data_IF_032443265976
#
_entry.id   IF_032443265976
#
_cell.length_a   1.000
_cell.length_b   1.000
_cell.length_c   1.000
_cell.angle_alpha   90.00
_cell.angle_beta   90.00
_cell.angle_gamma   90.00
#
_symmetry.space_group_name_H-M   'P 1'
#
loop_
_entity.id
_entity.type
_entity.pdbx_description
1 polymer ?
#
# COMPACT_ATOMS: atom_id res chain seq x y z
N UNK A 1 -31.53 44.93 18.99
CA UNK A 1 -30.57 44.05 19.84
C UNK A 1 -31.26 42.55 19.62
N UNK A 2 -30.37 41.93 18.37
CA UNK A 2 -31.06 40.98 18.29
C UNK A 2 -29.81 39.61 18.84
N UNK A 3 -30.04 38.85 19.75
CA UNK A 3 -29.61 37.08 20.29
C UNK A 3 -29.22 36.53 19.29
N UNK A 4 -28.21 36.13 18.93
CA UNK A 4 -27.92 34.72 17.88
C UNK A 4 -27.25 33.72 18.81
N UNK A 5 -27.92 32.95 19.28
CA UNK A 5 -27.26 31.29 19.36
C UNK A 5 -26.82 31.09 18.81
N UNK A 6 -25.19 30.91 19.28
CA UNK A 6 -24.00 30.01 18.65
C UNK A 6 -24.37 28.23 18.74
N UNK A 7 -24.79 27.76 17.77
CA UNK A 7 -25.23 26.44 18.03
C UNK A 7 -23.92 25.34 18.16
N UNK A 8 -22.94 24.86 18.68
CA UNK A 8 -21.79 24.55 19.33
C UNK A 8 -21.41 23.28 18.30
N UNK A 9 -20.35 23.49 17.52
CA UNK A 9 -19.88 22.76 16.80
C UNK A 9 -19.14 21.95 18.48
N UNK A 10 -18.94 20.42 18.59
CA UNK A 10 -18.46 19.76 19.08
C UNK A 10 -17.04 19.53 18.40
N UNK A 11 -15.86 20.18 19.03
CA UNK A 11 -14.61 20.05 18.42
C UNK A 11 -13.90 18.95 19.49
N UNK A 12 -14.19 17.49 19.22
CA UNK A 12 -13.49 16.62 19.83
C UNK A 12 -12.30 16.53 19.17
N UNK A 13 -11.11 17.33 20.27
CA UNK A 13 -9.60 17.08 19.86
C UNK A 13 -9.53 15.89 20.66
N UNK A 14 -8.71 15.13 19.22
CA UNK A 14 -7.84 14.47 19.53
C UNK A 14 -6.46 14.74 19.78
N UNK A 15 -6.50 14.51 21.41
CA UNK A 15 -5.37 14.54 22.03
C UNK A 15 -4.16 13.62 21.40
N UNK A 16 -2.92 14.27 21.34
CA UNK A 16 -1.52 13.31 20.92
C UNK A 16 -1.15 12.40 22.25
N UNK A 17 -1.10 11.41 21.55
CA UNK A 17 -0.06 10.37 21.88
C UNK A 17 1.06 10.09 21.22
N UNK A 18 2.01 11.34 21.70
CA UNK A 18 3.48 10.80 21.01
C UNK A 18 3.71 10.73 22.60
N UNK A 19 4.37 9.23 22.45
CA UNK A 19 4.86 8.67 23.73
C UNK A 19 5.94 8.34 23.36
N UNK A 20 7.31 9.15 24.43
CA UNK A 20 8.96 8.68 24.64
C UNK A 20 9.12 7.01 23.55
N UNK A 21 10.42 7.61 22.80
CA UNK A 21 10.78 6.46 22.77
C UNK A 21 12.30 7.43 23.40
N UNK A 22 13.00 6.74 24.15
CA UNK A 22 13.75 7.07 25.20
C UNK A 22 15.21 6.32 24.27
N UNK A 23 15.92 7.22 24.19
CA UNK A 23 17.44 7.04 23.96
C UNK A 23 18.47 5.85 24.94
N UNK A 24 18.19 5.03 24.03
CA UNK A 24 19.48 4.24 24.48
C UNK A 24 20.70 3.82 23.82
N UNK A 25 21.68 4.81 24.34
CA UNK A 25 22.84 4.69 24.02
C UNK A 25 23.81 3.34 24.00
N UNK A 26 24.35 2.22 22.68
CA UNK A 26 24.96 1.11 23.03
C UNK A 26 25.95 1.12 22.57
N UNK A 27 26.77 1.92 23.06
CA UNK A 27 28.56 1.33 22.17
C UNK A 27 28.24 -0.24 21.92
N UNK A 28 29.15 -0.39 20.69
CA UNK A 28 29.54 -1.51 20.57
C UNK A 28 30.45 -1.53 19.10
N UNK A 29 31.77 -1.33 19.38
CA UNK A 29 32.97 -1.87 18.53
C UNK A 29 32.77 -3.13 18.29
N UNK A 30 33.11 -3.61 17.03
CA UNK A 30 33.66 -4.81 16.05
C UNK A 30 33.76 -4.12 14.50
N UNK A 31 35.36 -4.94 14.38
CA UNK A 31 36.10 -4.48 13.57
C UNK A 31 36.15 -5.49 12.71
N UNK A 32 36.16 -5.29 10.94
CA UNK A 32 37.02 -5.86 10.02
C UNK A 32 36.63 -7.15 9.91
N UNK A 33 36.19 -7.63 8.63
CA UNK A 33 36.74 -8.74 7.26
C UNK A 33 36.50 -8.10 6.16
N UNK A 34 37.95 -8.93 5.37
CA UNK A 34 38.40 -7.71 4.38
C UNK A 34 37.50 -9.05 3.37
N UNK A 35 37.59 -7.78 2.15
CA UNK A 35 36.90 -8.60 0.72
C UNK A 35 38.11 -8.59 -0.25
N UNK A 36 38.09 -9.94 -0.90
CA UNK A 36 39.05 -10.41 -2.06
C UNK A 36 38.24 -11.46 -2.91
N UNK A 37 37.95 -10.84 -3.88
CA UNK A 37 37.46 -11.82 -5.03
C UNK A 37 37.24 -11.30 -6.32
N UNK A 38 38.14 -11.52 -7.53
CA UNK A 38 37.44 -11.02 -8.90
C UNK A 38 36.83 -12.32 -9.50
N UNK A 39 36.46 -12.36 -10.49
CA UNK A 39 36.10 -12.73 -11.43
C UNK A 39 34.86 -13.14 -12.42
N UNK A 40 35.51 -13.20 -13.89
CA UNK A 40 34.09 -12.39 -15.18
C UNK A 40 34.07 -13.68 -15.82
N UNK A 41 32.71 -13.63 -16.46
CA UNK A 41 32.16 -14.49 -17.21
C UNK A 41 30.98 -14.45 -17.22
N UNK A 42 30.35 -13.77 -19.38
CA UNK A 42 31.12 -13.87 -20.63
C UNK A 42 29.65 -14.79 -20.96
N UNK A 43 28.92 -14.07 -22.28
CA UNK A 43 28.98 -14.47 -23.19
C UNK A 43 26.94 -15.50 -23.33
N UNK A 44 25.98 -15.31 -23.61
CA UNK A 44 25.62 -15.34 -25.04
C UNK A 44 24.19 -15.87 -25.20
N UNK A 45 23.67 -15.34 -26.34
CA UNK A 45 22.76 -16.27 -27.31
C UNK A 45 21.20 -15.89 -26.39
N UNK A 46 20.07 -15.57 -27.01
CA UNK A 46 19.66 -15.15 -28.44
C UNK A 46 18.02 -16.22 -28.58
N UNK A 47 17.05 -15.60 -28.93
CA UNK A 47 15.71 -16.28 -28.81
C UNK A 47 14.88 -15.43 -29.19
N UNK A 48 14.19 -14.67 -30.58
CA UNK A 48 13.66 -14.35 -30.98
C UNK A 48 12.04 -15.51 -31.89
N UNK A 49 11.23 -15.42 -31.15
CA UNK A 49 10.08 -16.17 -31.37
C UNK A 49 8.87 -15.87 -31.32
N UNK A 50 8.27 -15.24 -32.67
CA UNK A 50 7.04 -14.29 -33.10
C UNK A 50 5.90 -15.73 -32.13
N UNK A 51 4.52 -15.07 -31.56
CA UNK A 51 3.46 -15.82 -31.65
C UNK A 51 2.35 -14.56 -31.51
N UNK A 52 1.55 -14.34 -32.42
CA UNK A 52 0.50 -13.65 -33.21
C UNK A 52 -1.04 -14.39 -32.27
N UNK A 53 -1.73 -13.47 -31.90
CA UNK A 53 -3.11 -14.18 -31.05
C UNK A 53 -3.86 -13.27 -30.83
N UNK A 54 -4.83 -13.09 -31.87
CA UNK A 54 -6.16 -12.70 -31.74
C UNK A 54 -7.30 -13.08 -31.13
N UNK A 55 -7.67 -12.76 -30.43
CA UNK A 55 -8.86 -13.12 -29.35
C UNK A 55 -9.42 -12.57 -29.03
N UNK A 56 -11.12 -11.96 -29.22
CA UNK A 56 -12.15 -11.61 -29.08
C UNK A 56 -12.81 -12.49 -28.48
N UNK A 57 -13.23 -11.82 -26.98
CA UNK A 57 -13.79 -12.43 -26.47
C UNK A 57 -14.94 -11.79 -25.17
N UNK A 58 -15.78 -10.95 -25.48
CA UNK A 58 -16.40 -10.31 -24.47
C UNK A 58 -17.56 -11.14 -23.94
N UNK A 59 -17.20 -11.31 -22.59
CA UNK A 59 -18.20 -11.75 -21.64
C UNK A 59 -18.55 -10.61 -20.42
N UNK A 60 -19.92 -10.25 -20.81
CA UNK A 60 -20.83 -9.68 -19.58
C UNK A 60 -21.80 -11.03 -18.69
N UNK A 61 -21.21 -11.29 -17.49
CA UNK A 61 -22.08 -11.51 -16.67
C UNK A 61 -21.68 -11.94 -15.34
N UNK A 62 -21.61 -11.03 -14.22
CA UNK A 62 -21.72 -11.58 -12.91
C UNK A 62 -22.65 -11.79 -12.53
N UNK A 63 -23.83 -12.32 -12.23
CA UNK A 63 -24.80 -12.73 -12.02
C UNK A 63 -24.24 -13.17 -10.27
N UNK A 64 -24.73 -12.27 -8.95
CA UNK A 64 -24.54 -12.46 -7.82
C UNK A 64 -25.09 -13.63 -7.70
N UNK A 65 -25.37 -14.37 -7.22
CA UNK A 65 -25.78 -15.76 -6.34
C UNK A 65 -25.55 -15.54 -5.01
N UNK A 66 -26.00 -15.11 -4.06
CA UNK A 66 -25.36 -14.64 -2.64
C UNK A 66 -25.26 -16.08 -2.03
N UNK A 67 -24.43 -16.66 -1.67
CA UNK A 67 -23.83 -17.35 -0.61
C UNK A 67 -23.97 -17.25 0.42
N UNK A 68 -25.02 -16.84 1.57
CA UNK A 68 -25.35 -16.39 2.65
C UNK A 68 -24.40 -17.63 3.36
N UNK A 69 -23.23 -17.87 3.25
CA UNK A 69 -22.34 -19.08 3.99
C UNK A 69 -22.06 -19.14 5.42
N UNK A 70 -22.73 -18.99 6.21
CA UNK A 70 -22.70 -19.15 7.83
C UNK A 70 -21.82 -20.51 7.97
N UNK A 71 -20.52 -20.71 7.75
CA UNK A 71 -19.07 -21.08 7.67
C UNK A 71 -18.21 -20.94 8.05
N UNK A 72 -17.65 -21.59 9.42
CA UNK A 72 -16.36 -20.94 9.49
C UNK A 72 -15.22 -21.70 8.88
N UNK A 73 -14.55 -20.78 8.31
CA UNK A 73 -13.28 -21.56 7.51
C UNK A 73 -12.59 -21.55 6.26
N UNK A 74 -14.27 -20.83 5.65
CA UNK A 74 -13.70 -20.44 4.06
C UNK A 74 -12.88 -19.48 3.45
N UNK A 75 -12.25 -19.60 2.70
CA UNK A 75 -11.41 -18.30 1.95
C UNK A 75 -12.16 -17.34 1.35
N UNK A 76 -11.81 -16.32 2.19
CA UNK A 76 -12.55 -15.16 1.11
C UNK A 76 -12.14 -14.78 -0.29
N UNK A 77 -13.15 -14.73 -1.28
CA UNK A 77 -12.32 -14.81 -2.24
C UNK A 77 -12.65 -13.10 -3.18
N UNK A 78 -11.86 -13.05 -3.67
CA UNK A 78 -11.67 -11.55 -4.68
C UNK A 78 -13.19 -10.94 -4.88
N UNK A 79 -13.53 -9.72 -4.57
CA UNK A 79 -14.99 -8.99 -4.52
C UNK A 79 -15.86 -9.07 -3.56
N UNK A 80 -15.33 -10.17 -2.67
CA UNK A 80 -15.97 -10.45 -1.66
C UNK A 80 -15.63 -9.42 -0.43
N UNK A 81 -16.42 -9.34 0.59
CA UNK A 81 -15.98 -7.79 1.95
C UNK A 81 -15.97 -8.80 3.21
N UNK A 82 -15.35 -8.24 3.99
CA UNK A 82 -14.90 -8.51 5.47
C UNK A 82 -15.14 -7.62 6.15
N UNK A 83 -15.77 -7.99 7.31
CA UNK A 83 -15.63 -6.84 8.49
C UNK A 83 -14.48 -6.25 9.11
N UNK A 84 -14.58 -5.39 9.66
CA UNK A 84 -12.97 -4.53 10.40
C UNK A 84 -12.81 -5.88 11.37
N UNK A 85 -11.23 -6.26 11.41
CA UNK A 85 -11.13 -6.68 11.95
C UNK A 85 -9.44 -6.63 12.78
N UNK A 86 -9.40 -5.18 13.02
CA UNK A 86 -8.44 -4.70 13.68
C UNK A 86 -7.18 -3.82 12.80
N UNK A 87 -6.61 -2.62 13.49
CA UNK A 87 -5.88 -1.79 12.32
C UNK A 87 -4.82 -2.82 11.39
N UNK A 88 -4.33 -2.31 10.62
CA UNK A 88 -3.69 -2.75 9.70
C UNK A 88 -1.95 -3.32 10.14
N UNK A 89 -1.74 -4.21 9.67
CA UNK A 89 -0.99 -4.89 10.06
C UNK A 89 -0.66 -5.44 11.25
N UNK A 90 -1.79 -6.20 12.52
CA UNK A 90 -2.32 -6.70 13.08
C UNK A 90 -2.10 -8.13 13.02
N UNK A 91 -1.07 -8.88 13.94
CA UNK A 91 -1.27 -10.54 13.92
C UNK A 91 -2.11 -11.08 14.21
N UNK A 92 -3.04 -11.52 12.93
CA UNK A 92 -4.11 -12.62 13.15
C UNK A 92 -3.71 -14.31 13.99
N UNK A 93 -3.13 -14.46 15.56
CA UNK A 93 -2.80 -15.74 16.24
C UNK A 93 -3.71 -16.37 15.83
N UNK A 94 -5.05 -16.36 16.17
CA UNK A 94 -5.66 -17.07 16.06
C UNK A 94 -6.29 -18.29 14.81
N UNK A 95 -5.31 -17.85 13.85
CA UNK A 95 -5.83 -18.91 11.90
C UNK A 95 -7.00 -18.46 11.73
N UNK A 96 -8.50 -17.92 12.53
CA UNK A 96 -9.23 -17.69 12.12
C UNK A 96 -9.97 -16.57 10.44
N UNK A 97 -9.88 -17.17 10.04
CA UNK A 97 -9.99 -16.75 8.79
C UNK A 97 -11.38 -15.50 9.12
N UNK A 98 -11.48 -14.32 8.38
CA UNK A 98 -12.69 -13.51 8.89
C UNK A 98 -14.21 -14.09 8.34
N UNK A 99 -14.69 -13.18 8.75
CA UNK A 99 -16.37 -13.72 8.34
C UNK A 99 -16.91 -13.47 6.87
N UNK A 100 -16.93 -13.88 5.98
CA UNK A 100 -17.38 -13.02 4.92
C UNK A 100 -18.93 -13.07 5.03
N UNK A 101 -18.87 -11.50 4.53
CA UNK A 101 -20.12 -10.59 4.76
C UNK A 101 -20.82 -10.08 3.24
N UNK A 102 -21.81 -10.12 3.04
CA UNK A 102 -22.84 -9.17 2.23
C UNK A 102 -21.74 -7.64 1.93
N UNK A 103 -21.01 -6.99 0.92
CA UNK A 103 -20.65 -5.82 0.66
C UNK A 103 -21.65 -4.64 1.21
N UNK A 104 -23.24 -4.97 0.97
CA UNK A 104 -24.39 -3.52 1.41
C UNK A 104 -24.45 -4.25 2.98
N UNK A 105 -23.36 -4.80 3.43
CA UNK A 105 -23.89 -5.27 5.07
C UNK A 105 -22.90 -3.89 5.19
N UNK A 106 -23.70 -3.20 6.58
CA UNK A 106 -23.29 -2.08 7.53
C UNK A 106 -21.60 -2.52 8.15
N UNK A 107 -21.54 -3.79 8.27
CA UNK A 107 -20.32 -4.49 8.94
C UNK A 107 -19.11 -4.29 7.89
N UNK A 108 -19.96 -4.67 6.22
CA UNK A 108 -18.54 -4.91 5.54
C UNK A 108 -17.79 -3.46 5.39
N UNK A 109 -16.43 -3.69 5.99
CA UNK A 109 -15.30 -2.54 5.77
C UNK A 109 -14.51 -2.62 5.42
N UNK A 110 -14.19 -3.67 4.36
CA UNK A 110 -12.94 -4.30 3.48
C UNK A 110 -13.61 -5.36 2.41
N UNK A 111 -13.25 -4.42 0.90
CA UNK A 111 -13.33 -5.60 0.10
C UNK A 111 -12.16 -6.15 -0.56
N UNK A 112 -11.85 -7.27 -0.53
CA UNK A 112 -10.95 -8.55 -0.94
C UNK A 112 -10.61 -7.80 -2.20
N UNK A 113 -9.38 -7.75 -2.91
CA UNK A 113 -8.99 -7.43 -4.02
C UNK A 113 -8.65 -8.54 -4.32
N UNK A 114 -7.28 -9.56 -3.73
CA UNK A 114 -6.83 -10.28 -3.80
C UNK A 114 -6.20 -10.95 -2.82
N UNK A 115 -5.62 -12.35 -2.80
CA UNK A 115 -5.68 -13.71 -2.01
C UNK A 115 -3.81 -13.97 -2.11
N UNK A 116 -3.16 -13.19 -1.35
CA UNK A 116 -1.62 -13.89 -1.23
C UNK A 116 -1.71 -15.16 -0.94
N UNK A 117 -1.57 -16.32 -1.40
CA UNK A 117 -1.52 -17.57 -0.71
C UNK A 117 -0.30 -18.09 -0.31
N UNK A 118 0.97 -17.63 -0.90
CA UNK A 118 2.33 -17.78 -0.44
C UNK A 118 3.27 -16.25 -0.20
N UNK A 119 4.02 -16.34 0.56
CA UNK A 119 4.71 -15.58 1.29
C UNK A 119 5.60 -14.87 -0.39
N UNK A 120 6.04 -15.56 -1.04
CA UNK A 120 6.25 -15.48 -2.38
C UNK A 120 5.77 -14.58 -3.34
N UNK A 121 4.35 -14.77 -3.33
CA UNK A 121 3.12 -14.19 -4.06
C UNK A 121 3.04 -12.73 -4.80
N UNK A 122 2.20 -12.15 -5.15
CA UNK A 122 2.16 -10.97 -5.56
C UNK A 122 1.71 -10.15 -4.31
N UNK A 123 2.58 -8.73 -4.05
CA UNK A 123 2.81 -7.90 -3.04
C UNK A 123 1.25 -7.13 -2.88
N UNK A 124 0.58 -6.71 -1.66
CA UNK A 124 -0.59 -5.94 -1.52
C UNK A 124 -0.41 -4.55 -2.27
N UNK A 125 1.21 -4.21 -2.03
CA UNK A 125 1.44 -2.91 -2.40
C UNK A 125 1.69 -2.75 -3.78
N UNK A 126 1.43 -4.31 -4.52
CA UNK A 126 1.43 -4.33 -6.32
C UNK A 126 0.11 -5.01 -7.07
N UNK A 127 -0.54 -5.17 -5.86
CA UNK A 127 -2.38 -5.16 -6.17
C UNK A 127 -2.91 -3.84 -6.13
N UNK A 128 -3.31 -3.43 -7.38
CA UNK A 128 -4.29 -1.66 -7.95
C UNK A 128 -5.70 -1.93 -6.72
N UNK A 129 -5.61 -0.37 -6.02
CA UNK A 129 -6.82 -0.53 -5.59
C UNK A 129 -6.30 -0.64 -4.00
N UNK A 130 -5.41 -1.73 -3.71
CA UNK A 130 -4.79 -2.02 -2.51
C UNK A 130 -4.58 -1.07 -1.34
N UNK A 131 -5.35 -0.38 -0.20
CA UNK A 131 -5.16 0.65 1.16
C UNK A 131 -4.61 -0.58 2.43
N UNK A 132 -4.77 -1.77 2.54
CA UNK A 132 -4.64 -2.30 3.58
C UNK A 132 -4.04 -3.62 3.28
N UNK A 133 -3.99 -4.76 4.23
CA UNK A 133 -3.57 -5.75 4.11
C UNK A 133 -3.71 -6.58 5.76
N UNK A 134 -4.26 -7.68 5.33
CA UNK A 134 -4.41 -8.87 6.58
C UNK A 134 -4.08 -10.00 6.24
N UNK A 135 -3.15 -10.58 7.00
CA UNK A 135 -1.89 -10.94 7.12
C UNK A 135 -2.35 -12.36 8.61
N UNK A 136 -1.49 -13.85 7.64
CA UNK A 136 -1.92 -14.92 8.39
C UNK A 136 -0.11 -15.83 8.79
N UNK A 137 -0.32 -15.87 9.86
CA UNK A 137 0.81 -16.94 9.97
C UNK A 137 0.79 -18.55 9.54
N UNK A 138 1.24 -19.03 8.76
CA UNK A 138 1.11 -20.67 8.63
C UNK A 138 -0.65 -20.69 8.41
N UNK A 139 -1.20 -19.97 8.46
CA UNK A 139 -2.90 -19.78 7.90
C UNK A 139 -2.75 -20.80 6.40
N UNK A 140 -3.78 -21.03 5.89
CA UNK A 140 -4.40 -21.53 4.39
C UNK A 140 -3.96 -20.31 3.54
N UNK A 141 -3.68 -19.04 3.69
CA UNK A 141 -3.56 -17.89 2.97
C UNK A 141 -2.24 -17.26 4.20
N UNK A 142 -1.44 -16.44 3.35
CA UNK A 142 -0.62 -15.56 3.85
C UNK A 142 -1.29 -14.13 3.51
N UNK A 143 -1.71 -13.53 2.72
CA UNK A 143 -2.20 -12.45 3.54
C UNK A 143 -3.59 -12.04 2.38
N UNK A 144 -4.68 -11.23 2.93
CA UNK A 144 -5.44 -10.54 2.06
C UNK A 144 -5.20 -9.01 1.42
N UNK A 145 -5.24 -8.58 0.56
CA UNK A 145 -5.15 -7.66 0.18
C UNK A 145 -6.39 -6.57 0.02
N UNK A 146 -6.83 -5.67 0.79
CA UNK A 146 -7.77 -5.21 1.00
C UNK A 146 -8.05 -3.54 0.29
N UNK A 147 -9.35 -3.16 0.29
CA UNK A 147 -9.27 -1.73 0.44
C UNK A 147 -10.78 -1.49 0.77
N UNK A 148 -11.15 0.04 1.32
CA UNK A 148 -12.43 0.30 2.07
C UNK A 148 -13.62 -0.15 1.17
N UNK A 149 -14.87 -0.90 1.63
CA UNK A 149 -15.88 -0.93 0.75
C UNK A 149 -16.32 0.61 0.00
N UNK A 150 -15.87 1.20 -1.16
CA UNK A 150 -16.92 2.38 -1.61
C UNK A 150 -15.39 3.55 -1.62
N UNK A 151 -14.31 2.98 -1.05
CA UNK A 151 -13.16 3.96 -1.83
C UNK A 151 -13.45 3.43 -3.21
N UNK A 152 -12.35 4.82 -3.87
CA UNK A 152 -12.42 4.69 -5.58
C UNK A 152 -10.80 4.26 -5.66
N UNK A 153 -10.92 2.78 -6.10
CA UNK A 153 -9.70 2.21 -6.75
C UNK A 153 -8.58 3.08 -7.81
N UNK A 154 -9.28 4.03 -8.58
CA UNK A 154 -8.61 4.59 -9.89
C UNK A 154 -7.82 5.66 -8.86
N UNK A 155 -8.12 6.40 -7.80
CA UNK A 155 -7.21 6.92 -6.70
C UNK A 155 -6.11 6.61 -6.20
N UNK A 156 -6.06 5.00 -6.09
CA UNK A 156 -4.94 4.68 -4.99
C UNK A 156 -3.84 4.67 -6.18
N UNK A 157 -2.42 5.29 -5.26
CA UNK A 157 -1.41 5.54 -6.21
C UNK A 157 -0.26 4.15 -5.68
N UNK A 158 -0.71 3.11 -5.24
CA UNK A 158 -0.07 2.04 -5.39
C UNK A 158 0.32 1.66 -6.67
N UNK A 159 -0.02 1.86 -8.11
CA UNK A 159 0.23 1.34 -9.09
C UNK A 159 0.75 2.59 -9.94
N UNK A 160 1.17 3.80 -9.36
CA UNK A 160 1.28 5.02 -10.07
C UNK A 160 2.73 5.03 -10.81
N UNK A 161 2.33 5.24 -11.98
CA UNK A 161 3.80 5.44 -12.95
C UNK A 161 4.32 6.96 -13.46
N UNK A 162 5.86 6.88 -13.47
CA UNK A 162 6.67 7.74 -14.22
C UNK A 162 5.44 8.72 -15.28
N UNK A 163 4.96 10.00 -15.02
CA UNK A 163 4.44 10.50 -16.21
C UNK A 163 2.72 11.15 -15.68
N UNK A 164 2.45 10.57 -14.76
CA UNK A 164 0.73 10.24 -14.08
C UNK A 164 1.22 11.57 -13.21
N UNK A 165 -0.20 11.94 -12.56
CA UNK A 165 0.03 12.94 -11.74
C UNK A 165 -0.83 12.19 -10.32
N UNK A 166 -0.49 12.95 -9.13
CA UNK A 166 -1.01 12.77 -7.83
C UNK A 166 -1.26 14.56 -6.94
N UNK A 167 -2.31 14.18 -6.24
CA UNK A 167 -2.42 15.35 -5.78
C UNK A 167 -2.84 14.89 -3.94
N UNK A 168 -1.89 15.58 -2.99
CA UNK A 168 -2.02 15.79 -1.60
C UNK A 168 -3.10 16.24 -0.92
N UNK A 169 -4.10 15.36 -0.37
CA UNK A 169 -5.28 15.51 0.47
C UNK A 169 -5.24 15.52 1.82
N UNK A 170 -4.64 16.52 2.46
CA UNK A 170 -4.37 16.57 4.14
C UNK A 170 -2.90 15.80 4.46
N UNK A 171 -2.94 14.19 4.50
CA UNK A 171 -1.53 13.59 4.63
C UNK A 171 -1.48 12.52 3.70
N UNK A 172 -2.74 12.42 2.91
CA UNK A 172 -2.77 10.98 2.05
C UNK A 172 -2.63 11.83 0.51
N UNK A 173 -1.83 10.80 -0.24
CA UNK A 173 -1.54 11.41 -1.87
C UNK A 173 -2.49 10.22 -2.76
N UNK A 174 -3.24 11.00 -3.77
CA UNK A 174 -4.05 10.45 -5.01
C UNK A 174 -3.95 10.48 -6.00
N UNK A 175 -4.08 9.65 -6.85
CA UNK A 175 -4.19 9.66 -8.30
C UNK A 175 -4.98 11.03 -8.96
N UNK A 176 -4.25 11.58 -9.66
CA UNK A 176 -5.23 12.67 -10.26
C UNK A 176 -4.84 13.04 -11.71
N UNK A 177 -6.18 13.81 -12.46
CA UNK A 177 -5.37 14.23 -13.74
C UNK A 177 -4.64 15.36 -13.86
N UNK A 178 -3.24 15.41 -14.39
CA UNK A 178 -2.27 16.36 -14.36
C UNK A 178 -2.62 17.79 -14.52
N UNK A 179 -4.18 18.06 -14.96
CA UNK A 179 -4.57 19.17 -14.90
C UNK A 179 -5.25 19.93 -13.58
N UNK A 180 -5.28 18.75 -13.10
CA UNK A 180 -6.42 19.31 -11.20
C UNK A 180 -5.45 20.42 -10.55
N UNK A 181 -6.19 21.31 -10.50
CA UNK A 181 -5.40 22.36 -9.38
C UNK A 181 -4.52 21.53 -8.21
N UNK A 182 -3.42 22.03 -7.78
CA UNK A 182 -2.56 21.37 -6.96
C UNK A 182 -2.05 19.80 -7.12
N UNK A 183 -1.81 19.45 -8.50
CA UNK A 183 -1.80 18.09 -8.76
C UNK A 183 -0.13 18.11 -9.21
N UNK A 184 0.82 17.42 -8.65
CA UNK A 184 2.36 17.52 -9.00
C UNK A 184 2.23 16.03 -10.15
N UNK A 185 3.40 15.93 -10.55
CA UNK A 185 3.54 15.19 -12.00
C UNK A 185 4.61 14.48 -11.30
N UNK A 186 4.50 12.83 -11.21
CA UNK A 186 5.57 11.68 -11.20
C UNK A 186 6.72 11.57 -12.24
N UNK A 187 7.82 11.84 -11.40
CA UNK A 187 8.91 12.17 -12.27
C UNK A 187 9.13 10.72 -12.09
N UNK A 188 9.55 10.08 -10.47
CA UNK A 188 10.14 8.62 -11.04
C UNK A 188 9.39 7.85 -9.87
N UNK A 189 9.26 6.50 -9.65
CA UNK A 189 9.14 5.97 -8.27
C UNK A 189 10.03 4.77 -7.98
N UNK A 190 10.31 4.53 -7.15
CA UNK A 190 11.41 3.77 -6.46
C UNK A 190 10.61 2.79 -5.28
N UNK A 191 11.36 1.84 -5.04
CA UNK A 191 11.02 1.01 -3.75
C UNK A 191 11.92 0.79 -2.76
N UNK A 192 11.18 0.12 -1.34
CA UNK A 192 12.26 0.94 -0.63
C UNK A 192 13.23 2.03 0.05
N UNK A 193 12.36 3.05 0.19
CA UNK A 193 12.77 4.36 0.24
C UNK A 193 13.57 4.95 1.33
N UNK A 194 13.70 3.81 2.44
CA UNK A 194 14.17 4.08 3.60
C UNK A 194 13.66 5.23 4.49
N UNK A 195 13.79 5.42 5.61
CA UNK A 195 13.69 6.47 6.25
C UNK A 195 13.61 8.00 5.48
N UNK A 196 12.67 8.85 5.71
CA UNK A 196 13.06 10.48 5.23
C UNK A 196 13.09 11.06 6.15
N UNK A 197 14.07 11.92 5.90
CA UNK A 197 14.30 13.13 6.79
C UNK A 197 13.02 13.87 7.38
N UNK A 198 13.23 14.78 8.17
CA UNK A 198 11.70 15.46 8.34
C UNK A 198 12.15 16.86 7.63
N UNK A 199 13.21 17.09 6.84
CA UNK A 199 13.67 18.32 6.04
C UNK A 199 14.64 18.35 5.27
N UNK A 200 14.68 18.76 3.92
CA UNK A 200 15.88 18.40 3.02
C UNK A 200 16.77 19.83 3.06
N UNK A 201 17.87 20.36 3.17
CA UNK A 201 18.81 21.20 2.93
C UNK A 201 19.49 20.82 1.50
N UNK A 202 19.17 21.10 0.01
CA UNK A 202 18.65 21.31 -0.88
C UNK A 202 18.16 20.03 -1.66
N UNK A 203 19.11 19.49 -2.84
CA UNK A 203 18.27 18.47 -3.54
C UNK A 203 17.72 17.33 -2.56
N UNK A 204 16.71 16.72 -2.78
CA UNK A 204 15.95 15.25 -2.22
C UNK A 204 17.01 13.83 -2.91
N UNK A 205 18.03 13.68 -1.82
CA UNK A 205 19.20 12.63 -2.03
C UNK A 205 17.75 11.77 -2.82
N UNK A 206 16.95 10.99 -2.08
CA UNK A 206 16.80 9.88 -2.82
C UNK A 206 16.06 9.97 -3.89
N UNK A 207 15.27 11.29 -4.52
CA UNK A 207 15.02 11.29 -5.37
C UNK A 207 16.08 11.57 -6.46
N UNK A 208 17.61 12.19 -6.26
CA UNK A 208 18.51 12.42 -7.12
C UNK A 208 19.18 10.63 -7.58
N UNK A 209 18.81 9.85 -5.87
CA UNK A 209 19.85 8.62 -6.61
C UNK A 209 18.54 8.20 -7.53
N UNK A 210 17.63 8.13 -6.96
CA UNK A 210 16.43 7.96 -8.16
C UNK A 210 16.52 8.08 -9.30
N UNK A 211 17.03 8.91 -9.73
CA UNK A 211 16.94 9.89 -11.37
C UNK A 211 16.44 11.05 -11.59
N UNK A 212 15.95 11.67 -10.39
CA UNK A 212 14.46 12.64 -10.65
C UNK A 212 15.49 13.64 -10.02
N UNK A 213 16.59 14.46 -10.05
CA UNK A 213 17.12 15.47 -9.59
C UNK A 213 16.47 16.82 -9.59
N UNK A 214 15.16 16.93 -10.81
CA UNK A 214 14.36 18.34 -10.40
C UNK A 214 13.08 17.94 -9.51
N UNK A 215 13.32 16.46 -9.10
CA UNK A 215 12.00 16.88 -7.97
C UNK A 215 11.95 17.92 -6.69
N UNK A 216 10.83 18.45 -6.44
CA UNK A 216 10.49 19.52 -5.48
C UNK A 216 10.37 18.50 -4.15
N UNK A 217 9.17 17.68 -4.08
CA UNK A 217 8.62 17.07 -3.20
C UNK A 217 8.92 15.29 -3.30
N UNK A 218 8.99 14.31 -2.14
CA UNK A 218 8.89 13.04 -2.15
C UNK A 218 8.11 12.79 -1.73
N UNK A 219 7.18 12.00 -1.38
CA UNK A 219 5.80 11.25 -1.03
C UNK A 219 6.11 9.53 -0.53
N UNK A 220 6.07 9.29 0.82
CA UNK A 220 6.49 7.73 0.78
C UNK A 220 4.90 7.31 1.02
N UNK A 221 5.01 5.76 1.13
CA UNK A 221 3.61 5.14 1.68
C UNK A 221 3.80 3.78 1.34
N UNK A 222 2.89 2.74 1.92
CA UNK A 222 3.30 1.38 1.97
C UNK A 222 1.93 0.70 2.22
N UNK A 223 1.82 -0.50 2.01
CA UNK A 223 0.84 -1.41 2.60
C UNK A 223 1.32 -2.43 3.40
N UNK A 224 0.78 -2.35 4.91
CA UNK A 224 1.26 -3.25 5.55
C UNK A 224 1.37 -4.88 5.09
N UNK A 225 2.03 -5.26 4.32
CA UNK A 225 1.89 -6.96 3.38
C UNK A 225 2.80 -7.52 3.93
N UNK A 226 3.07 -7.42 5.64
CA UNK A 226 4.74 -8.44 5.99
C UNK A 226 4.21 -8.20 7.69
N UNK A 227 4.50 -9.57 7.79
CA UNK A 227 4.38 -9.10 9.83
C UNK A 227 5.16 -8.58 10.32
N UNK A 228 4.62 -7.88 11.47
CA UNK A 228 5.27 -6.73 12.06
C UNK A 228 5.87 -5.91 11.33
N UNK A 229 5.33 -5.42 9.82
CA UNK A 229 5.56 -4.27 9.75
C UNK A 229 4.56 -3.08 9.41
N UNK A 230 4.91 -2.30 10.72
CA UNK A 230 3.40 -1.44 10.15
C UNK A 230 3.34 -0.27 9.30
N UNK A 231 2.91 0.46 9.21
CA UNK A 231 2.49 1.26 7.94
C UNK A 231 3.49 2.32 8.03
N UNK A 232 4.53 2.48 8.91
CA UNK A 232 5.59 3.51 8.80
C UNK A 232 7.01 2.80 8.19
N UNK A 233 6.91 1.66 7.90
CA UNK A 233 7.93 0.67 6.80
C UNK A 233 7.21 1.45 5.27
N UNK A 234 7.94 2.35 5.11
CA UNK A 234 7.48 2.78 3.50
C UNK A 234 7.71 2.03 2.64
N UNK A 235 7.43 1.41 1.28
CA UNK A 235 7.73 0.48 0.81
C UNK A 235 7.84 1.08 -0.71
N UNK A 236 6.85 2.18 -1.39
CA UNK A 236 7.14 2.83 -2.53
C UNK A 236 7.67 4.18 -1.99
N UNK A 237 7.99 5.10 -2.62
CA UNK A 237 8.58 6.36 -2.90
C UNK A 237 8.33 6.64 -3.92
N UNK A 238 7.38 7.90 -4.49
CA UNK A 238 7.70 8.62 -5.50
C UNK A 238 7.67 10.36 -5.34
N UNK A 239 9.04 10.70 -6.37
CA UNK A 239 8.89 12.13 -6.76
C UNK A 239 8.44 12.67 -7.08
N UNK A 240 8.31 13.83 -7.32
CA UNK A 240 7.20 14.84 -7.68
C UNK A 240 7.91 16.45 -8.19
N UNK A 241 7.28 17.21 -9.07
CA UNK A 241 6.98 18.10 -9.44
C UNK A 241 5.92 18.79 -9.59
#
# INVERSE_FOLDING_TARGET
>A
MVVLVLGGIVLTRFLNTAGDMATTAGSGDSSSESGEGSGDGDSGSGGSGNEDGSGDGGGSGNSGSGSGGSGNGEIAQVGECIPDQGEAGVVVENLELPEIVDCDDPRAVFEVLHVREEPTGTRCIDVDGSTDALWYTGGPVDAFCLMKVGDDKSRNINLIEPGECAVLEGQLMYRADCGSAGAYRVITVYDNPGPLPESFDGPITPCVEAGAPEATMVYQWGVADEPGVTSAQHQRGICLN
#
